data_IF_141496485719
#
_entry.id   IF_141496485719
#
_cell.length_a   1.000
_cell.length_b   1.000
_cell.length_c   1.000
_cell.angle_alpha   90.00
_cell.angle_beta   90.00
_cell.angle_gamma   90.00
#
_symmetry.space_group_name_H-M   'P 1'
#
loop_
_entity.id
_entity.type
_entity.pdbx_description
1 polymer ?
#
# COMPACT_ATOMS: atom_id res chain seq x y z
N UNK A 1 25.33 -14.82 5.63
CA UNK A 1 24.93 -14.90 4.32
C UNK A 1 24.13 -16.16 4.08
N UNK A 2 24.34 -17.55 4.73
CA UNK A 2 23.65 -19.00 4.88
C UNK A 2 22.63 -18.72 6.08
N UNK A 3 22.72 -17.72 7.23
CA UNK A 3 21.68 -16.89 7.96
C UNK A 3 20.60 -16.47 7.54
N UNK A 4 20.69 -15.97 6.26
CA UNK A 4 19.76 -15.11 6.15
C UNK A 4 18.32 -15.77 5.16
N UNK A 5 18.95 -17.20 4.53
CA UNK A 5 18.69 -17.69 3.51
C UNK A 5 18.00 -18.63 4.56
N UNK A 6 18.31 -19.07 5.47
CA UNK A 6 17.55 -19.82 6.52
C UNK A 6 16.66 -18.94 7.24
N UNK A 7 17.01 -18.44 7.58
CA UNK A 7 15.82 -17.13 7.89
C UNK A 7 14.31 -16.87 7.07
N UNK A 8 15.04 -16.47 5.90
CA UNK A 8 13.44 -16.23 4.92
C UNK A 8 12.27 -17.55 4.62
N UNK A 9 13.46 -19.13 4.92
CA UNK A 9 12.44 -20.05 4.62
C UNK A 9 11.76 -20.47 6.39
N UNK A 10 13.08 -20.36 7.75
CA UNK A 10 12.34 -20.81 8.76
C UNK A 10 10.92 -19.89 8.86
N UNK A 11 10.99 -18.31 8.82
CA UNK A 11 9.89 -17.20 9.14
C UNK A 11 8.71 -17.20 8.23
N UNK A 12 8.90 -18.12 7.31
CA UNK A 12 7.83 -18.05 5.79
C UNK A 12 7.21 -19.38 6.08
N UNK A 13 7.76 -20.37 7.24
CA UNK A 13 7.29 -21.78 7.61
C UNK A 13 6.39 -21.74 8.66
N UNK A 14 6.74 -20.80 9.67
CA UNK A 14 5.87 -20.77 11.35
C UNK A 14 4.48 -20.19 11.16
N UNK A 15 4.46 -19.00 10.03
CA UNK A 15 3.49 -18.02 10.31
C UNK A 15 2.47 -18.24 8.95
N UNK A 16 2.08 -18.80 8.62
CA UNK A 16 0.82 -19.30 7.73
C UNK A 16 -0.31 -19.69 8.36
N UNK A 17 -0.31 -20.53 9.98
CA UNK A 17 -1.60 -21.10 10.63
C UNK A 17 -2.21 -19.33 10.92
N UNK A 18 -1.36 -18.91 11.34
CA UNK A 18 -1.94 -17.19 11.66
C UNK A 18 -3.22 -16.36 10.37
N UNK A 19 -2.78 -16.63 9.64
CA UNK A 19 -3.16 -15.80 7.93
C UNK A 19 -4.55 -16.75 7.57
N UNK A 20 -4.90 -17.67 8.19
CA UNK A 20 -5.82 -18.01 8.12
C UNK A 20 -7.43 -17.60 8.82
N UNK A 21 -7.38 -17.22 10.18
CA UNK A 21 -7.44 -16.39 11.52
C UNK A 21 -7.88 -14.64 10.94
N UNK A 22 -7.23 -14.52 10.19
CA UNK A 22 -7.19 -12.92 10.09
C UNK A 22 -7.80 -12.56 8.78
N UNK A 23 -8.11 -13.44 8.05
CA UNK A 23 -9.09 -13.35 6.62
C UNK A 23 -10.28 -13.75 6.64
N UNK A 24 -10.74 -14.38 7.58
CA UNK A 24 -12.00 -14.86 7.80
C UNK A 24 -12.72 -13.67 9.09
N UNK A 25 -11.86 -12.31 9.59
CA UNK A 25 -12.10 -11.44 10.50
C UNK A 25 -12.66 -10.24 9.17
N UNK A 26 -11.58 -10.37 8.15
CA UNK A 26 -11.69 -9.27 7.26
C UNK A 26 -13.39 -8.91 6.22
N UNK A 27 -13.76 -10.41 6.41
CA UNK A 27 -15.40 -9.86 5.49
C UNK A 27 -16.30 -9.22 6.08
N UNK A 28 -15.93 -8.75 7.74
CA UNK A 28 -17.07 -8.12 8.47
C UNK A 28 -16.73 -6.97 8.69
N UNK A 29 -15.91 -5.72 8.36
CA UNK A 29 -16.47 -4.85 9.02
C UNK A 29 -16.71 -3.63 8.34
N UNK A 30 -17.91 -2.76 8.29
CA UNK A 30 -18.03 -1.64 8.16
C UNK A 30 -18.46 -1.25 6.72
N UNK A 31 -20.14 -1.26 6.33
CA UNK A 31 -20.78 -0.45 5.59
C UNK A 31 -20.45 1.20 5.91
N UNK A 32 -19.41 1.37 5.00
CA UNK A 32 -19.17 2.89 5.03
C UNK A 32 -20.70 3.60 3.97
N UNK A 33 -21.11 4.54 4.78
CA UNK A 33 -22.25 5.19 4.19
C UNK A 33 -21.83 6.20 2.61
N UNK A 34 -22.09 5.83 1.70
CA UNK A 34 -22.05 6.58 0.50
C UNK A 34 -21.84 8.01 0.51
N UNK A 35 -21.14 9.14 0.46
CA UNK A 35 -21.85 10.19 0.71
C UNK A 35 -23.07 10.62 -0.38
N UNK A 36 -23.93 11.72 -0.17
CA UNK A 36 -24.91 11.90 -0.78
C UNK A 36 -24.95 13.40 -1.22
N UNK A 37 -25.42 13.74 -2.68
CA UNK A 37 -25.96 14.68 -2.72
C UNK A 37 -26.86 15.58 -1.83
N UNK A 38 -26.53 16.90 -0.77
CA UNK A 38 -26.93 17.46 -0.28
C UNK A 38 -27.07 19.32 -0.30
N UNK A 39 -27.74 20.23 0.41
CA UNK A 39 -27.29 21.72 -0.65
C UNK A 39 -26.13 22.35 -0.03
N UNK A 40 -25.41 21.66 0.90
CA UNK A 40 -24.20 21.99 1.11
C UNK A 40 -23.14 21.36 -0.12
N UNK A 41 -23.16 20.49 -0.86
CA UNK A 41 -22.43 20.00 -2.03
C UNK A 41 -22.65 20.87 -3.16
N UNK A 42 -24.12 21.42 -3.53
CA UNK A 42 -24.60 21.80 -4.46
C UNK A 42 -24.06 23.23 -4.48
N UNK A 43 -24.43 23.96 -3.33
CA UNK A 43 -23.65 25.63 -2.85
C UNK A 43 -22.29 25.51 -3.17
N UNK A 44 -21.26 24.64 -2.56
CA UNK A 44 -20.06 24.67 -2.66
C UNK A 44 -19.36 24.17 -4.07
N UNK A 45 -19.99 23.90 -5.02
CA UNK A 45 -19.61 23.75 -6.08
C UNK A 45 -20.41 24.93 -7.04
N UNK A 46 -21.59 25.36 -6.96
CA UNK A 46 -21.91 26.56 -7.53
C UNK A 46 -20.79 27.57 -7.05
N UNK A 47 -20.91 28.06 -6.31
CA UNK A 47 -19.61 29.06 -5.27
C UNK A 47 -18.57 29.32 -6.15
N UNK A 48 -17.56 27.82 -6.27
CA UNK A 48 -16.59 27.42 -6.98
C UNK A 48 -17.08 27.85 -8.48
N UNK A 49 -17.69 27.26 -9.07
CA UNK A 49 -17.72 27.73 -10.70
C UNK A 49 -18.13 29.41 -10.57
N UNK A 50 -18.88 29.92 -10.00
CA UNK A 50 -18.63 31.15 -9.79
C UNK A 50 -17.28 32.27 -10.05
N UNK A 51 -16.27 31.75 -9.14
CA UNK A 51 -15.44 32.23 -8.68
C UNK A 51 -14.25 32.18 -9.64
N UNK A 52 -14.60 31.08 -10.41
CA UNK A 52 -13.66 30.65 -11.79
C UNK A 52 -13.66 32.25 -12.88
N UNK A 53 -12.37 32.21 -13.26
CA UNK A 53 -11.89 33.66 -13.98
C UNK A 53 -12.37 33.13 -15.22
N UNK A 54 -12.22 31.71 -16.14
CA UNK A 54 -12.68 31.11 -17.24
C UNK A 54 -13.98 31.05 -17.32
N UNK A 55 -14.96 31.15 -16.51
CA UNK A 55 -16.09 30.93 -16.37
C UNK A 55 -16.65 31.85 -17.03
N UNK A 56 -18.35 31.44 -18.13
CA UNK A 56 -18.73 32.79 -18.89
C UNK A 56 -19.74 33.13 -18.18
N UNK A 57 -19.71 35.11 -18.60
CA UNK A 57 -20.20 35.62 -17.38
C UNK A 57 -21.61 35.56 -17.20
N UNK A 58 -22.24 34.85 -18.71
CA UNK A 58 -23.85 34.79 -18.82
C UNK A 58 -24.41 33.88 -17.77
N UNK A 59 -23.32 32.19 -17.47
CA UNK A 59 -23.21 31.40 -16.56
C UNK A 59 -23.77 31.77 -15.00
N UNK A 60 -22.87 33.26 -14.72
CA UNK A 60 -22.75 33.43 -13.51
C UNK A 60 -23.88 34.40 -12.72
N UNK A 61 -24.48 35.39 -13.72
CA UNK A 61 -25.39 35.49 -13.99
C UNK A 61 -27.08 34.37 -13.81
N UNK A 62 -26.62 33.61 -13.70
CA UNK A 62 -27.90 32.45 -13.98
C UNK A 62 -27.58 31.97 -12.76
N UNK A 63 -26.28 31.61 -12.13
CA UNK A 63 -26.18 30.94 -10.82
C UNK A 63 -26.57 31.83 -10.03
N UNK A 64 -26.19 32.98 -9.62
CA UNK A 64 -26.95 33.51 -8.68
C UNK A 64 -28.35 34.08 -8.51
N UNK A 65 -29.10 32.90 -9.41
CA UNK A 65 -31.04 32.89 -9.88
C UNK A 65 -31.02 31.60 -9.01
N UNK A 66 -30.14 30.54 -8.81
CA UNK A 66 -31.04 29.38 -8.97
C UNK A 66 -31.50 29.44 -7.72
N UNK A 67 -32.55 28.11 -7.65
CA UNK A 67 -32.89 27.64 -6.42
C UNK A 67 -32.09 26.64 -6.10
N UNK A 68 -31.17 26.29 -5.18
CA UNK A 68 -30.40 25.78 -4.53
C UNK A 68 -30.98 24.36 -4.06
N UNK A 69 -32.27 24.64 -3.20
CA UNK A 69 -32.68 23.35 -2.78
C UNK A 69 -33.63 22.59 -4.17
N UNK A 70 -34.36 23.01 -5.02
CA UNK A 70 -34.36 21.86 -6.00
C UNK A 70 -33.37 21.92 -6.77
N UNK A 71 -32.51 22.71 -7.21
CA UNK A 71 -31.42 22.03 -7.71
C UNK A 71 -30.42 20.42 -7.27
N UNK A 72 -30.53 20.68 -5.60
CA UNK A 72 -30.17 19.63 -4.75
C UNK A 72 -30.92 18.46 -4.95
N UNK A 73 -32.52 18.82 -5.01
CA UNK A 73 -33.40 17.37 -5.79
C UNK A 73 -33.66 16.78 -6.50
N UNK A 74 -33.09 17.68 -7.87
CA UNK A 74 -32.96 17.27 -9.06
C UNK A 74 -32.22 16.55 -9.38
N UNK A 75 -30.54 17.14 -8.29
CA UNK A 75 -29.49 16.19 -8.53
C UNK A 75 -29.33 14.40 -7.72
N UNK A 76 -30.33 14.65 -6.79
CA UNK A 76 -30.71 13.38 -6.44
C UNK A 76 -30.00 11.78 -7.20
N UNK A 77 -30.37 12.17 -8.36
CA UNK A 77 -29.73 10.83 -8.97
C UNK A 77 -28.68 10.43 -9.00
N UNK A 78 -28.06 11.58 -8.87
CA UNK A 78 -26.46 11.51 -8.36
C UNK A 78 -26.15 10.27 -7.29
N UNK A 79 -26.68 9.99 -6.45
CA UNK A 79 -26.55 9.05 -5.26
C UNK A 79 -26.60 7.70 -5.84
N UNK A 80 -27.76 7.41 -6.87
CA UNK A 80 -27.11 6.15 -7.39
C UNK A 80 -26.43 5.67 -8.40
N UNK A 81 -25.49 6.56 -8.48
CA UNK A 81 -24.28 6.44 -9.81
C UNK A 81 -23.12 5.75 -8.24
N UNK A 82 -23.28 5.96 -7.85
CA UNK A 82 -22.05 5.54 -6.59
C UNK A 82 -22.18 4.10 -6.09
N UNK A 83 -20.99 3.56 -6.28
CA UNK A 83 -21.43 2.09 -5.81
C UNK A 83 -20.13 1.52 -4.26
N UNK A 84 -21.29 0.72 -3.38
CA UNK A 84 -20.29 0.72 -2.19
C UNK A 84 -18.83 0.45 -2.42
N UNK A 85 -18.24 1.15 -2.06
CA UNK A 85 -17.41 1.28 -1.77
C UNK A 85 -16.35 -0.61 -1.44
N UNK A 86 -15.97 -0.72 -2.79
CA UNK A 86 -15.17 -2.24 -2.89
C UNK A 86 -13.64 -2.27 -2.34
N UNK A 87 -12.84 -3.57 -2.82
CA UNK A 87 -11.83 -3.23 -2.11
C UNK A 87 -10.69 -2.71 -3.03
N UNK A 88 -11.33 -2.12 -4.32
CA UNK A 88 -10.89 -1.19 -5.43
C UNK A 88 -11.07 -0.34 -6.06
N UNK A 89 -11.04 0.82 -5.06
CA UNK A 89 -11.47 1.95 -5.70
C UNK A 89 -11.46 2.91 -6.81
N UNK A 90 -10.54 2.25 -7.38
CA UNK A 90 -10.69 2.41 -9.13
C UNK A 90 -11.47 1.84 -10.28
N UNK A 91 -12.07 0.15 -9.96
CA UNK A 91 -12.66 -0.25 -10.34
C UNK A 91 -14.32 0.65 -9.87
N UNK A 92 -14.10 1.05 -8.69
CA UNK A 92 -15.77 1.76 -8.07
C UNK A 92 -16.09 2.78 -9.05
N UNK A 93 -14.92 3.65 -9.46
CA UNK A 93 -14.68 4.73 -9.68
C UNK A 93 -15.12 5.28 -11.37
N UNK A 94 -14.51 3.79 -12.02
CA UNK A 94 -14.86 3.75 -13.46
C UNK A 94 -16.40 3.29 -13.24
N UNK A 95 -16.75 2.32 -12.61
CA UNK A 95 -18.18 1.74 -12.54
C UNK A 95 -19.29 3.22 -12.38
N UNK A 96 -18.88 3.84 -11.55
CA UNK A 96 -19.51 5.17 -11.02
C UNK A 96 -19.69 6.04 -12.07
N UNK A 97 -18.29 5.85 -12.91
CA UNK A 97 -18.55 7.37 -13.80
C UNK A 97 -19.65 6.45 -15.10
N UNK A 98 -19.40 5.17 -15.19
CA UNK A 98 -20.67 4.38 -15.97
C UNK A 98 -21.71 4.46 -15.72
N UNK A 99 -21.84 4.66 -14.24
CA UNK A 99 -23.73 4.73 -14.03
C UNK A 99 -23.79 6.13 -14.37
N UNK A 100 -23.11 7.09 -13.95
CA UNK A 100 -23.32 8.12 -14.34
C UNK A 100 -23.37 8.60 -15.70
N UNK A 101 -22.86 8.45 -16.88
CA UNK A 101 -23.07 8.46 -18.09
C UNK A 101 -24.91 8.33 -18.62
N UNK A 102 -24.74 6.83 -17.96
CA UNK A 102 -26.16 6.28 -18.08
C UNK A 102 -27.32 7.13 -17.43
N UNK A 103 -27.28 7.23 -16.41
CA UNK A 103 -28.44 8.53 -15.48
C UNK A 103 -28.63 9.51 -15.95
N UNK A 104 -27.32 10.17 -16.44
CA UNK A 104 -27.42 11.51 -16.86
C UNK A 104 -28.03 11.66 -17.96
N UNK A 105 -28.43 10.72 -19.22
CA UNK A 105 -29.22 10.98 -20.40
C UNK A 105 -30.31 11.00 -20.10
N UNK A 106 -30.69 10.21 -18.81
CA UNK A 106 -32.31 9.67 -18.38
C UNK A 106 -32.65 10.71 -17.67
N UNK A 107 -32.23 11.57 -16.77
CA UNK A 107 -32.23 12.91 -15.38
C UNK A 107 -31.67 14.08 -16.08
N UNK A 108 -31.52 14.64 -17.17
CA UNK A 108 -31.13 15.42 -17.35
C UNK A 108 -32.18 16.29 -17.69
N UNK A 109 -33.35 16.20 -17.84
CA UNK A 109 -34.63 16.87 -17.91
C UNK A 109 -34.90 17.95 -16.59
N UNK A 110 -34.78 16.68 -15.91
CA UNK A 110 -35.03 17.44 -14.24
C UNK A 110 -34.40 18.92 -13.97
N UNK A 111 -32.90 18.52 -14.26
CA UNK A 111 -31.74 19.26 -13.77
C UNK A 111 -32.01 20.32 -14.88
N UNK A 112 -32.66 20.78 -15.71
CA UNK A 112 -33.01 21.45 -16.86
C UNK A 112 -34.35 22.52 -16.42
N UNK A 113 -34.68 21.58 -15.73
CA UNK A 113 -36.36 22.56 -15.00
C UNK A 113 -35.80 23.68 -14.29
N UNK A 114 -34.77 23.14 -13.57
CA UNK A 114 -33.71 24.62 -12.72
C UNK A 114 -32.83 25.16 -12.92
N UNK A 115 -32.29 25.12 -13.98
CA UNK A 115 -30.93 25.99 -14.37
C UNK A 115 -31.69 25.60 -16.24
N UNK A 116 -32.25 26.88 -16.86
CA UNK A 116 -32.61 26.82 -17.91
C UNK A 116 -31.18 26.49 -19.19
N UNK A 117 -30.42 26.87 -19.11
CA UNK A 117 -29.14 26.39 -19.77
C UNK A 117 -28.73 25.03 -19.41
N UNK A 118 -28.92 24.19 -20.98
CA UNK A 118 -28.28 23.09 -20.99
C UNK A 118 -27.03 23.30 -20.61
N UNK A 119 -26.25 24.00 -20.86
CA UNK A 119 -24.72 23.68 -20.66
C UNK A 119 -24.35 23.81 -19.32
N UNK A 120 -24.82 25.03 -18.89
CA UNK A 120 -24.50 25.09 -17.55
C UNK A 120 -25.28 24.43 -16.55
N UNK A 121 -25.97 23.30 -16.64
CA UNK A 121 -27.12 22.27 -16.30
C UNK A 121 -25.95 21.23 -16.54
N UNK A 122 -25.19 20.96 -17.46
CA UNK A 122 -24.16 19.62 -17.42
C UNK A 122 -23.27 19.84 -16.72
N UNK A 123 -22.51 21.15 -16.37
CA UNK A 123 -21.34 21.31 -16.29
C UNK A 123 -21.74 21.16 -14.29
N UNK A 124 -22.57 21.69 -13.80
CA UNK A 124 -23.13 21.52 -12.30
C UNK A 124 -23.23 20.07 -12.17
N UNK A 125 -23.87 19.50 -13.28
CA UNK A 125 -24.40 17.98 -12.88
C UNK A 125 -22.43 16.98 -12.61
N UNK A 126 -21.88 17.53 -13.60
CA UNK A 126 -20.64 17.03 -13.74
C UNK A 126 -19.83 17.30 -12.25
N UNK A 127 -19.59 18.10 -12.15
CA UNK A 127 -19.32 19.51 -10.82
C UNK A 127 -19.21 18.53 -9.44
N UNK A 128 -21.21 18.47 -9.10
CA UNK A 128 -21.55 18.02 -8.35
C UNK A 128 -20.87 16.07 -8.21
N UNK A 129 -20.70 15.43 -9.32
CA UNK A 129 -20.35 14.07 -9.47
C UNK A 129 -19.32 13.91 -9.12
N UNK A 130 -18.19 14.99 -9.93
CA UNK A 130 -16.71 15.02 -9.54
C UNK A 130 -16.51 15.57 -7.85
N UNK A 131 -17.82 15.93 -7.26
CA UNK A 131 -17.02 16.30 -5.82
C UNK A 131 -17.43 15.22 -5.02
N UNK A 132 -18.96 14.03 -5.61
CA UNK A 132 -19.02 12.93 -4.68
C UNK A 132 -18.20 11.81 -4.68
N UNK A 133 -17.19 12.07 -6.66
CA UNK A 133 -16.53 10.88 -6.43
C UNK A 133 -15.18 10.86 -5.57
N UNK A 134 -15.13 12.27 -5.48
CA UNK A 134 -13.52 12.63 -4.39
C UNK A 134 -14.27 12.34 -3.28
N UNK A 135 -15.26 12.66 -2.75
CA UNK A 135 -16.01 12.44 -1.21
C UNK A 135 -16.03 10.54 -0.71
N UNK A 136 -16.24 9.83 -1.69
CA UNK A 136 -16.88 8.54 -1.94
C UNK A 136 -15.54 7.74 -1.89
N UNK A 137 -14.45 8.22 -2.69
CA UNK A 137 -13.04 7.54 -3.63
C UNK A 137 -12.35 7.69 -3.94
N UNK A 138 -12.36 9.62 -3.40
CA UNK A 138 -11.13 10.38 -3.26
C UNK A 138 -9.68 9.37 -2.25
N UNK A 139 -8.99 9.13 -2.71
CA UNK A 139 -7.64 9.49 -1.36
C UNK A 139 -7.50 10.28 -1.71
N UNK A 140 -6.89 10.71 -0.33
CA UNK A 140 -6.20 11.75 0.42
C UNK A 140 -5.02 11.70 -0.73
N UNK A 141 -4.70 12.56 -1.86
CA UNK A 141 -3.89 13.24 -2.65
C UNK A 141 -3.20 14.35 -1.73
N UNK A 142 -2.50 13.42 -0.49
CA UNK A 142 -1.31 14.20 0.10
C UNK A 142 -0.56 14.54 -1.84
N UNK A 143 -0.45 15.47 -1.96
CA UNK A 143 0.93 15.33 -2.97
C UNK A 143 1.89 15.63 -2.43
N UNK A 144 2.97 14.54 -2.72
CA UNK A 144 3.82 14.25 -2.50
C UNK A 144 4.71 13.01 -3.42
N UNK A 145 4.12 13.04 -5.27
CA UNK A 145 4.72 12.20 -6.04
C UNK A 145 5.77 13.18 -6.69
N UNK A 146 6.86 13.03 -5.77
CA UNK A 146 8.29 13.30 -6.38
C UNK A 146 8.55 11.93 -6.51
N UNK A 147 8.57 11.58 -7.52
CA UNK A 147 9.06 10.09 -7.90
C UNK A 147 10.80 10.41 -7.91
N UNK A 148 11.03 10.21 -6.92
CA UNK A 148 12.73 9.96 -7.13
C UNK A 148 12.79 8.29 -6.61
N UNK A 149 13.50 7.67 -7.55
CA UNK A 149 14.03 6.66 -7.65
C UNK A 149 15.13 6.53 -7.26
N UNK A 150 14.59 5.89 -5.68
CA UNK A 150 15.42 6.28 -4.10
C UNK A 150 16.15 5.00 -3.81
N UNK A 151 16.05 3.63 -4.72
CA UNK A 151 16.65 2.61 -4.66
C UNK A 151 17.52 2.17 -5.16
N UNK A 152 18.62 1.92 -4.89
CA UNK A 152 19.80 1.71 -4.97
C UNK A 152 19.81 0.33 -5.16
N UNK A 153 20.81 -0.06 -6.97
CA UNK A 153 20.61 -1.33 -7.52
C UNK A 153 20.62 -2.53 -6.64
N UNK A 154 22.08 -2.59 -5.49
CA UNK A 154 22.07 -3.63 -4.74
C UNK A 154 20.21 -3.77 -3.82
N UNK A 155 19.61 -2.74 -3.44
CA UNK A 155 18.29 -3.09 -3.36
C UNK A 155 17.25 -3.57 -3.92
N UNK A 156 17.12 -3.04 -5.18
CA UNK A 156 16.75 -3.61 -6.16
C UNK A 156 16.67 -4.89 -6.31
N UNK A 157 18.09 -5.26 -6.47
CA UNK A 157 18.66 -6.78 -6.77
C UNK A 157 17.94 -7.47 -5.55
N UNK A 158 18.39 -7.49 -4.53
CA UNK A 158 17.52 -7.66 -2.93
C UNK A 158 16.22 -7.75 -3.07
N UNK A 159 15.43 -6.87 -3.71
CA UNK A 159 13.83 -7.09 -3.82
C UNK A 159 13.50 -8.19 -4.88
N UNK A 160 14.07 -8.32 -6.29
CA UNK A 160 14.04 -9.21 -6.62
C UNK A 160 14.35 -10.50 -6.24
N UNK A 161 15.32 -10.84 -5.39
CA UNK A 161 14.96 -12.55 -5.18
C UNK A 161 14.32 -12.58 -4.14
N UNK A 162 13.98 -11.51 -3.24
CA UNK A 162 12.68 -11.51 -2.18
C UNK A 162 11.38 -11.79 -3.17
N UNK A 163 11.03 -11.45 -4.41
CA UNK A 163 10.17 -11.42 -4.89
C UNK A 163 10.14 -13.16 -5.63
N UNK A 164 10.62 -13.18 -5.88
CA UNK A 164 11.45 -14.79 -6.51
C UNK A 164 10.96 -15.58 -4.89
N UNK A 165 11.31 -15.64 -4.16
CA UNK A 165 11.54 -16.50 -2.88
C UNK A 165 9.70 -16.70 -2.73
N UNK A 166 9.05 -15.49 -2.49
CA UNK A 166 7.69 -15.46 -2.82
C UNK A 166 6.87 -15.60 -3.74
N UNK A 167 7.09 -15.60 -4.80
CA UNK A 167 6.01 -16.65 -5.66
C UNK A 167 6.55 -17.96 -5.85
N UNK A 168 7.51 -18.68 -5.63
CA UNK A 168 8.27 -19.68 -5.19
C UNK A 168 7.05 -20.18 -3.95
N UNK A 169 7.11 -19.81 -3.39
CA UNK A 169 6.53 -20.37 -1.57
C UNK A 169 5.23 -20.35 -1.97
N UNK A 170 4.21 -19.04 -2.53
CA UNK A 170 2.99 -19.10 -2.83
C UNK A 170 2.84 -20.39 -4.14
N UNK A 171 3.63 -20.63 -4.92
CA UNK A 171 3.28 -21.76 -6.16
C UNK A 171 3.34 -22.88 -5.01
N UNK A 172 4.52 -23.34 -4.15
CA UNK A 172 4.32 -24.88 -3.11
C UNK A 172 3.31 -25.00 -2.65
N UNK A 173 2.75 -23.85 -1.76
CA UNK A 173 1.56 -23.95 -1.37
C UNK A 173 0.43 -24.43 -2.13
N UNK A 174 0.49 -23.82 -3.30
CA UNK A 174 -1.05 -23.98 -4.21
C UNK A 174 -0.75 -25.38 -4.74
N UNK A 175 0.52 -25.65 -5.09
CA UNK A 175 0.68 -27.00 -4.96
C UNK A 175 0.45 -28.11 -4.47
N UNK A 176 0.28 -27.76 -3.49
CA UNK A 176 0.08 -28.86 -1.99
C UNK A 176 -1.51 -28.50 -1.59
N UNK A 177 -2.42 -28.18 -2.43
CA UNK A 177 -3.87 -28.08 -2.35
C UNK A 177 -4.42 -29.00 -2.82
N UNK A 178 -5.83 -28.98 -2.94
CA UNK A 178 -6.40 -30.02 -3.33
C UNK A 178 -6.56 -29.62 -4.88
N UNK A 179 -6.60 -30.92 -5.87
CA UNK A 179 -6.82 -30.48 -7.11
C UNK A 179 -7.88 -30.03 -7.50
N UNK A 180 -8.02 -28.74 -7.80
CA UNK A 180 -9.61 -28.24 -8.12
C UNK A 180 -9.88 -26.76 -9.23
N UNK A 181 -9.88 -26.39 -10.12
CA UNK A 181 -10.34 -25.48 -11.13
C UNK A 181 -9.43 -24.37 -10.31
N UNK A 182 -10.02 -23.77 -9.31
CA UNK A 182 -9.58 -22.60 -8.70
C UNK A 182 -7.95 -23.09 -8.56
N UNK A 183 -7.51 -24.47 -7.99
CA UNK A 183 -5.99 -24.13 -7.88
C UNK A 183 -4.94 -24.20 -9.60
N UNK A 184 -5.93 -24.79 -10.42
CA UNK A 184 -5.32 -24.32 -11.60
C UNK A 184 -5.26 -23.12 -12.09
N UNK A 185 -6.28 -22.52 -12.02
CA UNK A 185 -5.83 -20.59 -12.52
C UNK A 185 -4.77 -20.22 -11.42
N UNK A 186 -4.77 -20.51 -10.20
CA UNK A 186 -4.15 -19.74 -9.25
C UNK A 186 -2.62 -20.27 -9.86
N UNK A 187 -2.19 -21.24 -10.20
CA UNK A 187 -0.76 -21.79 -10.51
C UNK A 187 -0.92 -21.13 -12.05
N UNK A 188 -2.03 -20.84 -12.84
CA UNK A 188 -1.82 -20.02 -14.42
C UNK A 188 -1.40 -18.11 -13.62
N UNK A 189 -1.87 -18.13 -12.81
CA UNK A 189 -1.53 -16.68 -12.34
C UNK A 189 -0.17 -16.63 -12.22
N UNK A 190 0.24 -17.55 -11.27
CA UNK A 190 1.56 -17.28 -10.67
C UNK A 190 2.66 -18.03 -11.36
N UNK A 191 2.33 -18.39 -12.66
CA UNK A 191 3.06 -18.70 -14.08
C UNK A 191 3.42 -17.03 -14.74
N UNK A 192 2.23 -16.61 -14.99
CA UNK A 192 2.55 -15.24 -15.62
C UNK A 192 3.55 -14.42 -14.69
N UNK A 193 3.59 -14.47 -13.41
CA UNK A 193 5.00 -14.01 -12.88
C UNK A 193 6.42 -13.76 -13.07
N UNK A 194 6.84 -15.40 -13.43
CA UNK A 194 7.90 -15.13 -13.84
C UNK A 194 8.36 -15.71 -14.71
N UNK A 195 9.68 -15.14 -15.40
CA UNK A 195 10.18 -15.48 -16.60
C UNK A 195 10.23 -16.78 -16.72
N UNK A 196 10.37 -17.16 -18.09
CA UNK A 196 10.16 -18.21 -18.23
C UNK A 196 11.66 -19.06 -18.97
N UNK A 197 12.49 -18.09 -19.32
CA UNK A 197 13.69 -18.40 -19.61
C UNK A 197 14.80 -17.31 -18.99
N UNK A 198 15.79 -17.80 -19.08
CA UNK A 198 16.86 -16.78 -18.19
C UNK A 198 17.35 -15.80 -18.90
N UNK A 199 17.26 -15.58 -20.35
CA UNK A 199 17.15 -14.78 -21.13
C UNK A 199 16.84 -12.95 -20.68
N UNK A 200 15.46 -13.28 -20.47
CA UNK A 200 14.77 -12.13 -19.61
C UNK A 200 14.97 -11.14 -18.73
N UNK A 201 16.09 -11.61 -18.42
CA UNK A 201 16.67 -11.05 -17.05
C UNK A 201 17.90 -10.15 -16.40
N UNK A 202 17.34 -9.04 -17.19
CA UNK A 202 18.70 -7.28 -17.44
C UNK A 202 18.69 -7.23 -16.53
N UNK A 203 18.10 -7.31 -15.38
CA UNK A 203 18.19 -6.28 -14.28
C UNK A 203 18.50 -7.81 -12.87
N UNK A 204 18.83 -8.76 -13.15
CA UNK A 204 18.87 -9.73 -12.03
C UNK A 204 20.13 -10.25 -11.40
N UNK A 205 21.02 -9.26 -11.77
CA UNK A 205 22.57 -9.65 -11.27
C UNK A 205 22.71 -10.59 -10.05
N UNK A 206 21.91 -10.10 -8.48
CA UNK A 206 22.35 -11.00 -7.73
C UNK A 206 21.87 -12.25 -7.60
N UNK A 207 20.22 -12.75 -8.05
CA UNK A 207 19.96 -13.81 -8.20
C UNK A 207 20.98 -14.75 -8.86
N UNK A 208 21.11 -14.23 -10.28
CA UNK A 208 21.80 -14.99 -11.26
C UNK A 208 23.57 -15.14 -10.43
N UNK A 209 23.91 -14.43 -9.85
CA UNK A 209 25.57 -14.95 -9.22
C UNK A 209 25.60 -15.94 -7.95
N UNK A 210 23.93 -15.71 -7.29
CA UNK A 210 23.50 -17.02 -6.27
C UNK A 210 22.84 -18.14 -7.00
N UNK A 211 22.63 -18.21 -7.96
CA UNK A 211 21.72 -19.25 -8.64
C UNK A 211 22.70 -20.86 -8.78
N UNK A 212 22.22 -21.67 -7.96
CA UNK A 212 22.26 -23.03 -8.47
C UNK A 212 21.74 -23.88 -8.69
N UNK A 213 20.97 -23.64 -9.92
CA UNK A 213 19.83 -24.23 -10.61
C UNK A 213 18.30 -24.00 -9.99
N UNK A 214 18.16 -22.99 -8.69
CA UNK A 214 16.49 -23.56 -8.30
C UNK A 214 16.52 -22.24 -8.13
N UNK A 215 16.72 -20.93 -8.18
CA UNK A 215 16.09 -19.83 -8.07
C UNK A 215 14.92 -18.75 -9.15
N UNK A 216 14.20 -18.92 -8.38
CA UNK A 216 13.12 -18.41 -9.71
C UNK A 216 13.00 -16.62 -9.92
N UNK A 217 12.82 -16.51 -11.45
CA UNK A 217 13.48 -14.80 -11.49
C UNK A 217 11.76 -14.42 -11.85
N UNK A 218 11.99 -13.29 -11.63
CA UNK A 218 10.44 -12.58 -11.45
C UNK A 218 10.82 -11.85 -13.15
N UNK A 219 9.30 -11.09 -13.83
CA UNK A 219 9.44 -10.35 -14.48
C UNK A 219 9.14 -9.01 -14.14
N UNK A 220 9.98 -8.18 -15.04
CA UNK A 220 10.40 -6.85 -14.62
C UNK A 220 8.85 -5.87 -13.85
N UNK A 221 7.49 -5.93 -14.82
CA UNK A 221 6.14 -5.65 -13.78
C UNK A 221 6.22 -5.93 -12.95
N UNK A 222 6.46 -7.49 -12.14
CA UNK A 222 6.54 -8.01 -10.65
C UNK A 222 7.26 -7.01 -10.12
N UNK A 223 8.63 -7.06 -10.39
CA UNK A 223 9.51 -6.12 -9.90
C UNK A 223 9.22 -4.97 -9.18
N UNK A 224 8.89 -3.76 -10.26
CA UNK A 224 8.41 -2.72 -10.52
C UNK A 224 7.55 -2.77 -9.18
N UNK A 225 5.82 -3.42 -9.34
CA UNK A 225 5.03 -3.73 -7.85
C UNK A 225 5.76 -3.42 -6.57
N UNK A 226 6.77 -4.63 -6.72
CA UNK A 226 7.64 -4.57 -5.62
C UNK A 226 8.40 -3.47 -5.31
N UNK A 227 9.26 -3.20 -6.07
CA UNK A 227 9.94 -1.73 -5.86
C UNK A 227 8.70 -0.60 -4.97
N UNK A 228 7.64 -0.38 -5.32
CA UNK A 228 6.30 0.60 -5.31
C UNK A 228 5.84 -0.14 -3.93
N UNK A 229 6.22 -0.99 -3.48
CA UNK A 229 5.85 -1.83 -2.17
C UNK A 229 6.94 -1.57 -1.12
N UNK A 230 8.16 -1.83 -1.88
CA UNK A 230 8.92 -1.53 -0.98
C UNK A 230 9.16 0.54 -0.36
N UNK A 231 8.63 1.28 -1.38
CA UNK A 231 8.65 2.57 -1.02
C UNK A 231 7.53 2.88 -0.43
N UNK A 232 6.46 2.43 -0.06
CA UNK A 232 5.14 2.24 0.70
C UNK A 232 5.44 1.83 2.14
N UNK A 233 6.62 0.43 2.18
CA UNK A 233 6.89 0.36 3.35
C UNK A 233 8.31 1.01 4.22
N UNK A 234 9.38 2.03 3.58
CA UNK A 234 9.82 2.62 3.60
C UNK A 234 9.33 3.91 4.21
N UNK A 235 8.37 4.41 3.78
CA UNK A 235 7.40 5.76 4.32
C UNK A 235 6.33 5.56 5.57
N UNK A 236 5.99 4.08 5.48
CA UNK A 236 5.92 3.24 6.93
C UNK A 236 6.45 3.39 8.16
N UNK A 237 7.24 2.92 8.09
CA UNK A 237 8.30 2.29 9.11
C UNK A 237 9.44 3.13 9.19
N UNK A 238 9.84 4.03 8.35
CA UNK A 238 10.66 5.57 8.51
C UNK A 238 11.94 4.63 8.74
N UNK A 239 13.22 5.92 8.81
CA UNK A 239 14.51 5.22 8.46
C UNK A 239 15.21 5.45 10.43
N UNK A 240 14.46 5.84 11.08
CA UNK A 240 15.08 6.01 12.45
C UNK A 240 14.05 5.63 13.69
N UNK A 241 12.50 6.28 13.34
CA UNK A 241 11.52 6.15 14.74
C UNK A 241 11.51 5.00 15.34
N UNK A 242 12.06 4.38 16.05
CA UNK A 242 11.78 3.21 17.10
C UNK A 242 10.24 3.15 17.86
N UNK A 243 9.94 4.38 17.81
CA UNK A 243 8.64 4.45 18.04
C UNK A 243 7.40 4.77 17.28
N UNK A 244 7.57 4.41 15.93
CA UNK A 244 6.90 4.29 14.75
C UNK A 244 6.39 2.73 14.88
N UNK A 245 7.44 1.89 14.65
CA UNK A 245 7.46 0.67 14.95
C UNK A 245 6.34 -0.42 15.68
N UNK A 246 5.95 0.40 16.47
CA UNK A 246 4.69 -0.32 17.83
C UNK A 246 3.49 -0.10 16.53
N UNK A 247 3.01 0.43 16.08
CA UNK A 247 1.70 0.57 15.38
C UNK A 247 1.73 0.13 13.93
N UNK A 248 2.50 -0.27 13.36
CA UNK A 248 2.39 -0.72 12.29
C UNK A 248 1.73 -1.71 11.77
N UNK A 249 0.63 -1.84 11.16
CA UNK A 249 -0.40 -2.76 10.75
C UNK A 249 -0.30 -3.63 9.64
N UNK A 250 -0.40 -4.63 9.55
CA UNK A 250 -0.36 -5.56 7.82
C UNK A 250 -1.29 -5.29 6.82
N UNK A 251 -2.36 -4.64 7.68
CA UNK A 251 -3.65 -4.51 7.14
C UNK A 251 -3.35 -2.91 6.45
N UNK A 252 -3.06 -2.04 7.55
CA UNK A 252 -2.74 -0.12 6.79
C UNK A 252 -1.65 -0.42 5.67
N UNK A 253 -0.68 -1.12 5.74
CA UNK A 253 0.42 -1.74 4.67
C UNK A 253 -0.51 -1.95 3.29
N UNK A 254 -1.14 -3.22 3.65
CA UNK A 254 -1.66 -4.07 2.47
C UNK A 254 -2.43 -2.88 1.26
N UNK A 255 -3.66 -2.11 2.23
CA UNK A 255 -4.81 -0.85 1.84
C UNK A 255 -3.84 0.33 1.18
N UNK A 256 -2.95 0.55 1.75
CA UNK A 256 -1.55 1.55 1.00
C UNK A 256 -1.49 0.78 -0.28
N UNK A 257 -1.42 -0.26 -0.30
CA UNK A 257 -0.35 -0.81 -2.00
C UNK A 257 -1.78 -1.05 -2.46
N UNK A 258 -2.92 -1.43 -2.15
CA UNK A 258 -3.63 -1.48 -3.06
C UNK A 258 -4.13 -0.18 -3.47
N UNK A 259 -4.35 1.14 -3.14
CA UNK A 259 -4.59 2.09 -3.42
C UNK A 259 -3.68 3.07 -4.10
N UNK A 260 -2.47 2.22 -3.93
CA UNK A 260 -1.32 2.94 -5.42
C UNK A 260 -1.74 2.05 -6.47
N UNK A 261 -2.23 2.93 -7.55
CA UNK A 261 -2.33 2.60 -8.77
C UNK A 261 -1.42 2.03 -9.67
N UNK A 262 -0.17 2.21 -9.44
CA UNK A 262 1.31 1.68 -9.85
C UNK A 262 1.27 0.12 -9.33
N UNK A 263 0.84 -0.02 -8.72
CA UNK A 263 0.71 -1.47 -8.00
C UNK A 263 0.03 -2.43 -8.91
N UNK A 264 -1.31 -1.87 -8.32
CA UNK A 264 -2.21 -2.65 -9.13
C UNK A 264 -2.75 -2.97 -10.14
N UNK A 265 -2.11 -1.77 -11.35
CA UNK A 265 -2.20 -1.57 -12.75
C UNK A 265 -1.14 -2.27 -13.36
N UNK A 266 0.20 -2.26 -12.73
CA UNK A 266 1.35 -3.73 -13.24
C UNK A 266 0.74 -4.86 -12.68
N UNK A 267 0.38 -5.36 -11.74
CA UNK A 267 -0.26 -6.55 -11.61
C UNK A 267 -1.68 -7.57 -11.99
N UNK A 268 -2.28 -6.07 -12.35
CA UNK A 268 -3.51 -6.83 -13.69
C UNK A 268 -2.86 -6.80 -15.05
N UNK A 269 -2.55 -6.01 -15.34
CA UNK A 269 -1.97 -5.67 -16.86
C UNK A 269 -1.32 -6.80 -17.37
N UNK A 270 -0.06 -7.58 -16.24
CA UNK A 270 0.99 -9.07 -16.84
C UNK A 270 -0.09 -9.96 -16.04
N UNK A 271 -1.58 -9.94 -15.89
CA UNK A 271 -2.60 -11.07 -15.43
C UNK A 271 -3.41 -11.15 -16.82
N UNK A 272 -3.71 -9.98 -17.25
CA UNK A 272 -4.86 -9.65 -18.45
C UNK A 272 -4.20 -9.93 -19.93
N UNK A 273 -2.26 -9.50 -19.71
CA UNK A 273 -1.83 -9.93 -21.01
C UNK A 273 -1.77 -11.46 -21.43
N UNK A 274 -1.96 -12.18 -20.19
CA UNK A 274 -2.42 -13.44 -20.32
C UNK A 274 -3.57 -14.49 -21.78
N UNK A 275 -2.90 -15.42 -21.70
CA UNK A 275 -4.05 -15.77 -23.03
C UNK A 275 -5.19 -16.99 -22.07
N UNK A 276 -5.64 -16.63 -20.79
CA UNK A 276 -6.86 -17.09 -20.13
C UNK A 276 -6.90 -16.52 -19.34
N UNK A 277 -8.70 -16.58 -19.13
CA UNK A 277 -9.35 -15.55 -17.90
C UNK A 277 -9.08 -15.80 -16.63
N UNK A 278 -9.02 -15.12 -16.11
CA UNK A 278 -8.48 -15.40 -14.63
C UNK A 278 -9.56 -14.33 -13.50
N UNK A 279 -10.48 -15.22 -12.90
CA UNK A 279 -11.84 -14.49 -11.99
C UNK A 279 -10.31 -13.50 -11.11
N UNK A 280 -11.15 -12.20 -11.38
CA UNK A 280 -10.65 -10.53 -10.05
C UNK A 280 -10.24 -11.43 -8.52
N UNK A 281 -11.18 -12.35 -8.02
CA UNK A 281 -11.43 -12.63 -7.05
C UNK A 281 -9.91 -13.57 -6.62
N UNK A 282 -9.51 -14.50 -7.49
CA UNK A 282 -8.08 -15.16 -7.55
C UNK A 282 -6.99 -14.44 -7.96
N UNK A 283 -7.03 -13.21 -9.05
CA UNK A 283 -6.26 -12.16 -8.74
C UNK A 283 -5.88 -11.05 -8.00
N UNK A 284 -6.86 -11.09 -7.08
CA UNK A 284 -7.12 -10.39 -5.74
C UNK A 284 -6.17 -11.20 -4.89
N UNK A 285 -6.72 -12.08 -4.44
CA UNK A 285 -6.43 -12.96 -3.78
C UNK A 285 -4.33 -13.15 -3.44
N UNK A 286 -4.00 -13.21 -4.89
CA UNK A 286 -2.50 -13.21 -4.98
C UNK A 286 -1.66 -12.82 -5.06
N UNK A 287 -2.46 -11.41 -5.00
CA UNK A 287 -1.69 -10.02 -5.22
C UNK A 287 -1.57 -9.71 -3.85
N UNK A 288 -2.79 -10.01 -2.80
CA UNK A 288 -2.71 -9.57 -1.46
C UNK A 288 -1.76 -10.37 -0.63
N UNK A 289 -1.58 -11.60 -1.07
CA UNK A 289 -0.67 -12.87 -0.89
C UNK A 289 1.00 -12.17 -0.57
N UNK A 290 1.03 -11.60 -1.93
CA UNK A 290 2.41 -11.66 -2.37
C UNK A 290 2.43 -10.02 -1.61
N UNK A 291 2.34 -8.82 -1.57
CA UNK A 291 1.99 -7.66 -0.44
C UNK A 291 2.17 -7.96 0.69
N UNK A 292 1.56 -8.88 1.57
CA UNK A 292 1.39 -9.45 3.15
C UNK A 292 2.72 -10.32 3.12
N UNK A 293 3.20 -10.93 1.88
CA UNK A 293 4.43 -12.13 2.48
C UNK A 293 5.33 -10.99 2.53
N UNK A 294 5.75 -9.91 1.09
CA UNK A 294 6.96 -8.73 1.37
C UNK A 294 6.69 -8.14 2.60
N UNK A 295 5.76 -7.44 3.02
CA UNK A 295 5.49 -6.83 4.05
C UNK A 295 6.20 -7.83 5.29
N UNK A 296 5.78 -9.07 5.39
CA UNK A 296 6.66 -10.04 6.94
C UNK A 296 7.73 -9.96 6.92
N UNK A 297 8.06 -10.21 5.48
CA UNK A 297 10.04 -10.28 5.03
C UNK A 297 10.23 -8.87 5.83
N UNK A 298 9.87 -8.35 4.82
CA UNK A 298 10.63 -6.79 4.70
C UNK A 298 10.30 -5.77 6.50
N UNK A 299 9.46 -6.57 7.45
CA UNK A 299 9.31 -6.51 9.04
C UNK A 299 10.44 -6.88 9.44
N UNK A 300 10.37 -8.59 9.42
CA UNK A 300 11.26 -9.26 9.96
C UNK A 300 12.67 -9.05 10.04
N UNK A 301 13.18 -8.67 8.76
CA UNK A 301 14.37 -8.23 8.55
C UNK A 301 14.71 -7.05 9.48
N UNK A 302 13.71 -5.97 9.23
CA UNK A 302 13.74 -4.21 10.04
C UNK A 302 14.12 -4.73 11.53
N UNK A 303 12.98 -5.56 12.04
CA UNK A 303 13.44 -6.10 13.53
C UNK A 303 14.64 -6.71 13.88
N UNK A 304 15.00 -7.75 13.31
CA UNK A 304 16.57 -8.30 12.96
C UNK A 304 17.50 -7.23 13.09
N UNK A 305 17.44 -6.45 12.40
CA UNK A 305 18.47 -5.16 12.10
C UNK A 305 18.39 -4.32 13.34
N UNK A 306 17.24 -4.11 13.95
CA UNK A 306 17.53 -3.10 15.15
C UNK A 306 17.14 -4.24 16.36
N UNK A 307 17.33 -5.62 16.62
CA UNK A 307 17.75 -6.35 17.75
C UNK A 307 19.24 -6.77 17.70
N UNK A 308 19.99 -6.80 16.60
CA UNK A 308 21.02 -6.88 16.38
C UNK A 308 21.99 -5.73 16.74
N UNK A 309 21.27 -4.38 16.46
CA UNK A 309 22.06 -3.04 16.63
C UNK A 309 21.83 -2.52 18.11
N UNK A 310 20.71 -2.88 18.98
CA UNK A 310 20.73 -2.95 20.76
C UNK A 310 21.97 -3.69 21.11
N UNK A 311 21.62 -5.09 20.70
CA UNK A 311 22.85 -6.08 21.15
C UNK A 311 24.41 -6.03 21.17
N UNK A 312 24.64 -5.37 20.35
CA UNK A 312 25.77 -4.64 19.49
C UNK A 312 26.24 -3.22 20.55
N UNK A 313 25.24 -2.31 20.88
CA UNK A 313 25.19 -1.42 21.75
C UNK A 313 25.61 -1.66 23.21
N UNK A 314 24.78 -2.73 23.37
CA UNK A 314 24.71 -3.38 25.31
C UNK A 314 26.21 -3.84 25.38
N UNK A 315 26.51 -4.99 24.18
CA UNK A 315 28.07 -5.33 24.03
C UNK A 315 29.09 -4.19 24.20
N UNK A 316 29.02 -2.89 23.83
CA UNK A 316 29.76 -1.62 23.59
C UNK A 316 30.15 -1.25 25.09
N UNK A 317 28.72 -1.14 25.93
CA UNK A 317 28.34 -0.66 26.95
C UNK A 317 29.37 -1.65 28.18
N UNK A 318 28.93 -2.76 27.73
CA UNK A 318 29.63 -4.12 29.07
C UNK A 318 31.27 -4.08 28.88
N UNK A 319 31.72 -3.62 27.75
CA UNK A 319 32.90 -4.02 27.22
C UNK A 319 33.41 -2.36 27.83
N UNK A 320 33.32 -1.30 27.60
CA UNK A 320 33.02 -0.01 28.11
C UNK A 320 33.56 -0.09 29.60
N UNK A 321 32.54 -0.21 30.30
CA UNK A 321 32.15 -0.56 31.95
C UNK A 321 33.13 -2.22 32.41
N UNK A 322 33.89 -3.06 31.94
CA UNK A 322 34.82 -3.86 32.26
C UNK A 322 35.94 -3.12 32.22
N UNK A 323 35.99 -2.06 31.14
CA UNK A 323 37.50 -1.60 30.63
C UNK A 323 37.80 -0.59 31.75
N UNK A 324 36.54 0.19 32.13
CA UNK A 324 36.43 1.40 33.28
C UNK A 324 37.21 0.78 34.81
N UNK A 325 36.67 -0.66 35.03
CA UNK A 325 36.75 -1.64 36.17
C UNK A 325 37.98 -1.95 36.85
N UNK A 326 38.59 -2.11 34.88
CA UNK A 326 40.08 -2.74 35.40
C UNK A 326 41.09 -1.35 35.23
N UNK A 327 40.84 0.03 34.85
CA UNK A 327 41.67 1.30 34.99
C UNK A 327 41.61 1.45 36.86
N UNK A 328 40.41 1.38 37.08
CA UNK A 328 40.78 1.90 38.41
C UNK A 328 40.93 1.12 39.77
N UNK A 329 41.32 -0.94 39.06
CA UNK A 329 41.80 -1.38 39.62
C UNK A 329 43.61 -1.42 39.83
N UNK A 330 43.79 -1.03 38.63
CA UNK A 330 45.51 -0.75 37.97
C UNK A 330 46.24 0.82 39.39
N UNK A 331 45.37 1.71 39.23
CA UNK A 331 45.91 2.48 40.13
C UNK A 331 46.32 2.13 41.81
N UNK A 332 47.38 2.02 42.31
CA UNK A 332 46.82 1.67 43.73
C UNK A 332 47.16 2.93 44.92
N UNK A 333 45.98 2.93 45.49
CA UNK A 333 46.02 4.25 46.05
C UNK A 333 47.54 4.40 46.99
N UNK A 334 48.03 5.00 46.53
CA UNK A 334 48.93 5.52 47.71
C UNK A 334 48.74 6.43 49.21
N UNK A 335 47.62 5.54 49.73
CA UNK A 335 47.45 6.18 50.86
C UNK A 335 48.43 6.38 51.94
N UNK A 336 49.58 7.61 51.69
CA UNK A 336 50.00 8.54 52.80
C UNK A 336 49.47 8.14 54.09
N UNK A 337 50.57 7.04 54.65
CA UNK A 337 49.98 6.78 56.14
C UNK A 337 50.74 8.29 57.20
N UNK A 338 49.76 8.69 57.98
CA UNK A 338 50.13 9.50 59.05
C UNK A 338 49.33 9.49 59.98
N UNK A 339 50.55 8.31 61.07
CA UNK A 339 49.74 8.15 62.22
C UNK A 339 49.63 9.39 62.83
N UNK A 340 48.91 8.66 63.97
CA UNK A 340 48.45 9.66 65.41
C UNK A 340 47.97 8.17 66.05
N UNK A 341 49.07 8.10 66.95
CA UNK A 341 48.95 7.30 68.29
C UNK A 341 47.91 7.66 69.10
N UNK A 342 46.74 6.76 69.36
CA UNK A 342 45.93 7.19 70.56
C UNK A 342 46.31 6.79 72.35
N UNK A 343 46.87 7.72 72.85
CA UNK A 343 47.79 6.52 73.88
C UNK A 343 46.14 6.58 74.64
N UNK A 344 46.20 5.61 75.48
CA UNK A 344 45.35 5.11 76.87
C UNK A 344 46.13 5.32 77.93
N UNK A 345 45.15 5.79 78.69
CA UNK A 345 44.81 5.63 79.89
C UNK A 345 43.86 7.20 80.34
#
# INVERSE_FOLDING_TARGET
MNEIATIIEDVAEEQISVINLEHESHQAKGIQSLPQVNLHIVKDVCTKLDKEISFPVQFKHELQNIDYDKLADSLMFLNGCLVTKSRFVSSCTERAWKNYYRSYIINMGLVKEVVKCQQLSAWISLKVFEHLIILAYGNKMEKNVTIINTLKDQEKSTINYIGGCIVKKIKRKVMRSAKTETRDKKLYCLSLLVCQSQEETVENQMTFLLDRGGLTYIKSKVANLLYEAETTFQDMVGAKDQLKLRNISVSDFLQKCLDNQLITSAFYGLINDGNKIVNDEIMGEILDTIIILFFKIRMHHKLKVLMDSIRKQENKSRKEKSLRKKLKSSHPTETNNIETETNKI
#
